data_IF_426248879471
#
_entry.id   IF_426248879471
#
_cell.length_a   1.000
_cell.length_b   1.000
_cell.length_c   1.000
_cell.angle_alpha   90.00
_cell.angle_beta   90.00
_cell.angle_gamma   90.00
#
_symmetry.space_group_name_H-M   'P 1'
#
loop_
_entity.id
_entity.type
_entity.pdbx_description
1 polymer ?
#
# COMPACT_ATOMS: atom_id res chain seq x y z
N UNK A 1 74.19 39.49 -1.31
CA UNK A 1 74.10 38.36 -0.27
C UNK A 1 72.29 38.14 -0.64
N UNK A 2 71.65 36.78 -0.41
CA UNK A 2 69.96 37.06 -0.43
C UNK A 2 69.16 37.53 -1.57
N UNK A 3 68.81 36.39 -2.59
CA UNK A 3 67.66 35.87 -2.45
C UNK A 3 66.41 36.46 -3.39
N UNK A 4 65.71 36.16 -4.26
CA UNK A 4 65.11 35.00 -4.56
C UNK A 4 64.86 34.76 -5.53
N UNK A 5 65.16 33.62 -6.28
CA UNK A 5 64.45 32.89 -7.48
C UNK A 5 62.69 33.22 -7.68
N UNK A 6 62.15 33.99 -8.74
CA UNK A 6 60.66 33.15 -8.98
C UNK A 6 60.42 33.24 -10.85
N UNK A 7 60.91 32.15 -11.30
CA UNK A 7 61.05 31.85 -13.17
C UNK A 7 59.00 32.29 -13.33
N UNK A 8 58.73 33.00 -14.28
CA UNK A 8 57.82 32.96 -15.33
C UNK A 8 57.70 31.60 -15.92
N UNK A 9 57.00 31.18 -16.14
CA UNK A 9 56.29 30.15 -17.17
C UNK A 9 54.88 29.88 -17.71
N UNK A 10 54.45 30.82 -17.94
CA UNK A 10 53.40 30.68 -19.11
C UNK A 10 52.33 29.40 -19.00
N UNK A 11 51.60 29.39 -19.65
CA UNK A 11 50.58 28.64 -20.02
C UNK A 11 49.79 27.30 -19.23
N UNK A 12 48.38 27.36 -19.34
CA UNK A 12 47.53 27.62 -20.07
C UNK A 12 46.07 28.07 -19.83
N UNK A 13 45.13 28.80 -20.86
CA UNK A 13 44.01 29.40 -20.04
C UNK A 13 43.02 28.35 -20.02
N UNK A 14 42.13 29.11 -18.88
CA UNK A 14 40.47 28.39 -18.61
C UNK A 14 39.83 30.19 -18.33
N UNK A 15 39.20 30.02 -19.93
CA UNK A 15 38.26 31.04 -20.40
C UNK A 15 37.21 30.13 -20.96
N UNK A 16 35.91 30.17 -20.75
CA UNK A 16 34.83 30.52 -20.36
C UNK A 16 33.63 29.52 -20.64
N UNK A 17 32.89 29.23 -20.06
CA UNK A 17 31.24 29.31 -20.52
C UNK A 17 30.87 28.28 -21.42
N UNK A 18 29.56 27.09 -20.10
CA UNK A 18 28.13 27.16 -20.78
C UNK A 18 28.14 25.73 -20.46
N UNK A 19 26.43 26.20 -19.89
CA UNK A 19 25.69 24.61 -20.12
C UNK A 19 25.00 23.41 -19.09
N UNK A 20 24.34 24.08 -17.86
CA UNK A 20 23.22 23.16 -17.89
C UNK A 20 23.55 21.33 -18.12
N UNK A 21 23.90 21.32 -16.59
CA UNK A 21 23.80 19.54 -16.07
C UNK A 21 22.49 19.02 -16.19
N UNK A 22 21.77 17.93 -16.76
CA UNK A 22 20.81 17.36 -16.79
C UNK A 22 20.73 16.61 -15.58
N UNK A 23 19.48 17.03 -15.32
CA UNK A 23 18.98 16.04 -13.92
C UNK A 23 19.08 14.52 -14.66
N UNK A 24 19.30 13.66 -14.05
CA UNK A 24 19.00 11.82 -14.14
C UNK A 24 18.59 11.41 -13.18
N UNK A 25 17.71 11.69 -12.57
CA UNK A 25 16.68 10.35 -11.51
C UNK A 25 17.11 9.27 -12.51
N UNK A 26 17.49 8.35 -11.73
CA UNK A 26 16.85 7.11 -12.29
C UNK A 26 15.95 6.36 -11.24
N UNK A 27 15.27 6.68 -11.68
CA UNK A 27 14.10 5.73 -11.25
C UNK A 27 13.70 4.39 -12.12
N UNK A 28 13.54 3.73 -11.63
CA UNK A 28 12.24 2.41 -12.47
C UNK A 28 13.50 0.97 -12.19
N UNK A 29 12.82 0.12 -12.13
CA UNK A 29 11.69 -1.14 -12.45
C UNK A 29 11.48 -1.89 -11.49
N UNK A 30 10.77 -1.83 -10.59
CA UNK A 30 9.92 -3.05 -9.77
C UNK A 30 9.15 -3.52 -11.04
N UNK A 31 9.79 -4.91 -10.95
CA UNK A 31 9.08 -6.08 -11.91
C UNK A 31 7.25 -6.15 -11.58
N UNK A 32 6.23 -5.46 -12.06
CA UNK A 32 4.87 -6.18 -11.61
C UNK A 32 4.80 -7.25 -12.64
N UNK A 33 5.13 -8.47 -11.44
CA UNK A 33 4.84 -9.58 -12.63
C UNK A 33 3.68 -9.90 -12.34
N UNK A 34 2.67 -9.29 -13.27
CA UNK A 34 0.70 -9.37 -13.93
C UNK A 34 0.96 -10.91 -14.17
N UNK A 35 0.32 -12.01 -13.15
CA UNK A 35 0.28 -13.19 -13.58
C UNK A 35 -1.35 -13.22 -14.19
N UNK A 36 -1.66 -13.16 -15.41
CA UNK A 36 -2.54 -12.70 -16.63
C UNK A 36 -2.78 -14.40 -16.33
N UNK A 37 -3.99 -15.26 -15.46
CA UNK A 37 -4.31 -16.64 -15.87
C UNK A 37 -5.10 -16.85 -16.84
N UNK A 38 -5.51 -17.52 -17.81
CA UNK A 38 -6.01 -17.72 -18.96
C UNK A 38 -6.73 -18.83 -18.08
N UNK A 39 -8.05 -18.86 -17.95
CA UNK A 39 -9.07 -20.30 -18.32
C UNK A 39 -9.18 -20.20 -19.38
N UNK A 40 -9.47 -21.57 -19.63
CA UNK A 40 -10.50 -22.23 -20.84
C UNK A 40 -11.51 -22.34 -20.50
N UNK A 41 -12.42 -22.06 -21.01
CA UNK A 41 -13.59 -21.87 -21.44
C UNK A 41 -14.24 -23.34 -21.29
N UNK A 42 -14.73 -24.05 -20.53
CA UNK A 42 -15.44 -24.87 -20.32
C UNK A 42 -16.68 -24.84 -20.84
N UNK A 43 -17.21 -26.12 -21.79
CA UNK A 43 -18.38 -26.06 -22.14
C UNK A 43 -19.86 -26.11 -21.35
N UNK A 44 -20.61 -25.55 -21.94
CA UNK A 44 -22.48 -25.37 -21.31
C UNK A 44 -22.86 -26.44 -20.95
N UNK A 45 -23.02 -27.43 -20.13
CA UNK A 45 -24.11 -28.19 -19.84
C UNK A 45 -25.89 -27.79 -19.32
N UNK A 46 -26.20 -27.99 -20.02
CA UNK A 46 -27.84 -27.47 -19.71
C UNK A 46 -28.79 -28.73 -18.69
N UNK A 47 -28.67 -27.86 -17.59
CA UNK A 47 -29.43 -28.83 -16.43
C UNK A 47 -30.84 -28.07 -15.84
N UNK A 48 -31.93 -28.06 -16.75
CA UNK A 48 -33.63 -27.62 -16.07
C UNK A 48 -33.95 -28.21 -14.92
N UNK A 49 -34.05 -27.70 -13.74
CA UNK A 49 -34.55 -27.91 -12.94
C UNK A 49 -35.79 -27.10 -12.79
N UNK A 50 -37.37 -27.52 -13.17
CA UNK A 50 -38.72 -27.25 -13.03
C UNK A 50 -38.92 -27.44 -10.74
N UNK A 51 -39.18 -26.32 -10.64
CA UNK A 51 -39.80 -26.34 -9.21
C UNK A 51 -40.44 -25.09 -8.62
N UNK A 52 -42.06 -25.09 -8.24
CA UNK A 52 -43.32 -23.64 -8.31
C UNK A 52 -42.66 -23.32 -6.82
N UNK A 53 -43.82 -22.35 -6.89
CA UNK A 53 -44.25 -21.58 -6.24
C UNK A 53 -44.45 -22.29 -4.27
N UNK A 54 -44.18 -20.75 -3.61
CA UNK A 54 -44.57 -20.94 -2.38
C UNK A 54 -43.79 -19.76 -1.44
N UNK A 55 -44.76 -19.29 -1.03
CA UNK A 55 -44.92 -18.17 0.37
C UNK A 55 -43.32 -17.80 1.27
N UNK A 56 -43.75 -16.49 1.65
CA UNK A 56 -43.13 -15.27 2.42
C UNK A 56 -42.62 -15.95 4.16
N UNK A 57 -41.16 -16.17 3.94
CA UNK A 57 -40.90 -16.41 5.40
C UNK A 57 -39.82 -15.68 5.69
N UNK A 58 -39.89 -14.90 6.80
CA UNK A 58 -39.20 -13.87 7.34
C UNK A 58 -37.56 -13.61 7.58
N UNK A 59 -37.20 -12.23 7.27
CA UNK A 59 -35.75 -12.59 7.80
C UNK A 59 -35.25 -13.18 9.27
N UNK A 60 -35.01 -14.15 9.21
CA UNK A 60 -34.53 -15.41 9.65
C UNK A 60 -33.31 -14.51 10.47
N UNK A 61 -32.61 -13.85 11.30
CA UNK A 61 -31.98 -13.25 11.93
C UNK A 61 -30.96 -14.55 12.50
N UNK A 62 -29.98 -14.87 10.85
CA UNK A 62 -28.83 -15.81 11.48
C UNK A 62 -28.05 -15.15 12.40
N UNK A 63 -28.36 -14.51 13.47
CA UNK A 63 -26.95 -14.90 14.54
C UNK A 63 -26.99 -15.98 14.41
N UNK A 64 -24.96 -16.02 13.33
CA UNK A 64 -24.52 -17.21 13.24
C UNK A 64 -23.94 -16.77 14.78
N UNK A 65 -23.37 -17.89 15.69
CA UNK A 65 -22.40 -17.98 16.28
C UNK A 65 -21.61 -17.84 16.75
N UNK A 66 -20.98 -16.88 16.76
CA UNK A 66 -20.19 -15.45 17.23
C UNK A 66 -19.15 -16.18 18.08
N UNK A 67 -19.99 -17.05 18.87
CA UNK A 67 -19.15 -17.27 20.45
C UNK A 67 -17.87 -18.07 20.57
N UNK A 68 -17.92 -19.32 19.73
CA UNK A 68 -16.52 -20.50 19.77
C UNK A 68 -15.19 -19.69 19.37
N UNK A 69 -15.43 -18.98 18.92
CA UNK A 69 -13.43 -18.42 18.53
C UNK A 69 -13.40 -17.01 19.33
N UNK A 70 -14.20 -16.45 19.76
CA UNK A 70 -13.82 -15.34 20.65
C UNK A 70 -12.77 -15.46 21.80
N UNK A 71 -11.94 -16.56 21.57
CA UNK A 71 -11.22 -16.69 22.71
C UNK A 71 -9.82 -16.84 22.14
N UNK A 72 -8.99 -16.57 21.11
CA UNK A 72 -7.73 -16.14 20.63
C UNK A 72 -7.63 -14.93 20.18
N UNK A 73 -6.76 -14.03 20.88
CA UNK A 73 -6.18 -13.03 21.14
C UNK A 73 -5.88 -12.13 20.04
N UNK A 74 -5.01 -13.40 18.69
CA UNK A 74 -4.83 -13.27 17.35
C UNK A 74 -5.33 -13.20 16.66
N UNK A 75 -7.10 -13.47 16.87
CA UNK A 75 -7.97 -13.41 16.12
C UNK A 75 -8.74 -11.79 15.98
N UNK A 76 -9.31 -11.80 17.32
CA UNK A 76 -9.21 -10.32 17.51
C UNK A 76 -8.96 -9.54 17.51
N UNK A 77 -7.54 -9.41 17.58
CA UNK A 77 -6.58 -8.29 16.87
C UNK A 77 -6.71 -8.05 15.69
N UNK A 78 -6.93 -9.18 14.82
CA UNK A 78 -7.11 -8.84 13.37
C UNK A 78 -8.65 -8.65 13.14
N UNK A 79 -9.53 -8.69 13.61
CA UNK A 79 -11.23 -8.44 13.26
C UNK A 79 -11.00 -7.17 14.47
N UNK A 80 -10.44 -6.62 15.16
CA UNK A 80 -10.11 -5.17 15.65
C UNK A 80 -9.73 -4.07 14.30
N UNK A 81 -8.49 -5.03 13.92
CA UNK A 81 -7.32 -3.91 12.90
C UNK A 81 -8.39 -3.78 11.50
N UNK A 82 -9.08 -5.07 11.43
CA UNK A 82 -10.18 -5.01 9.81
C UNK A 82 -10.94 -3.82 10.31
N UNK A 83 -11.60 -3.53 11.55
CA UNK A 83 -12.74 -2.63 12.08
C UNK A 83 -12.42 -1.70 11.56
N UNK A 84 -11.37 -1.15 12.70
CA UNK A 84 -10.70 -0.02 12.21
C UNK A 84 -10.72 0.73 10.85
N UNK A 85 -9.56 -0.11 10.11
CA UNK A 85 -9.55 -0.08 8.68
C UNK A 85 -10.53 0.20 8.02
N UNK A 86 -12.04 -0.47 8.07
CA UNK A 86 -13.38 -0.71 7.19
C UNK A 86 -13.84 0.98 7.64
N UNK A 87 -13.88 1.54 9.43
CA UNK A 87 -14.19 2.40 9.53
C UNK A 87 -13.72 3.78 8.94
N UNK A 88 -12.25 3.42 9.42
CA UNK A 88 -11.25 4.62 8.79
C UNK A 88 -11.94 5.27 6.91
N UNK A 89 -11.80 3.74 6.01
CA UNK A 89 -12.07 3.42 4.86
C UNK A 89 -13.94 4.42 4.51
N UNK A 90 -14.63 4.53 5.34
CA UNK A 90 -16.18 5.11 5.80
C UNK A 90 -16.01 6.34 5.07
N UNK A 91 -15.06 7.40 4.86
CA UNK A 91 -14.84 8.88 4.84
C UNK A 91 -15.91 9.19 2.92
N UNK A 92 -16.60 9.98 3.46
CA UNK A 92 -17.15 10.52 2.13
C UNK A 92 -16.62 10.57 1.13
N UNK A 93 -16.85 10.24 -0.25
CA UNK A 93 -16.60 10.72 -1.17
C UNK A 93 -16.60 12.18 -1.76
N UNK A 94 -15.50 13.31 -2.12
CA UNK A 94 -15.51 14.29 -2.73
C UNK A 94 -15.97 14.20 -4.21
N UNK A 95 -16.25 13.16 -4.69
CA UNK A 95 -15.48 12.99 -6.39
C UNK A 95 -14.39 13.74 -7.21
N UNK A 96 -13.87 13.83 -6.26
CA UNK A 96 -12.51 14.26 -6.81
C UNK A 96 -11.16 12.74 -6.34
N UNK A 97 -11.03 11.72 -7.58
CA UNK A 97 -10.18 10.92 -7.60
C UNK A 97 -9.17 10.50 -6.86
N UNK A 98 -8.35 11.75 -7.05
CA UNK A 98 -6.69 12.05 -6.51
C UNK A 98 -7.12 12.18 -4.94
N UNK A 99 -8.01 12.90 -4.34
CA UNK A 99 -8.66 12.98 -3.19
C UNK A 99 -8.77 11.34 -2.49
N UNK A 100 -9.74 11.40 -3.04
CA UNK A 100 -10.95 10.12 -2.50
C UNK A 100 -9.97 8.86 -2.34
N UNK A 101 -8.49 8.86 -3.38
CA UNK A 101 -7.65 8.04 -3.42
C UNK A 101 -6.84 8.05 -2.40
N UNK A 102 -6.15 9.46 -2.06
CA UNK A 102 -5.22 9.24 -0.96
C UNK A 102 -6.26 9.25 0.35
N UNK A 103 -6.93 9.63 0.48
CA UNK A 103 -8.39 9.69 1.84
C UNK A 103 -8.37 8.20 1.87
N UNK A 104 -8.74 8.01 1.55
CA UNK A 104 -8.87 6.12 1.46
C UNK A 104 -7.81 5.12 1.83
N UNK A 105 -6.59 5.51 0.90
CA UNK A 105 -5.58 5.07 1.05
C UNK A 105 -4.80 4.79 2.59
N UNK A 106 -5.35 5.60 3.11
CA UNK A 106 -4.30 6.49 4.46
C UNK A 106 -4.61 5.05 5.35
N UNK A 107 -6.18 4.85 5.40
CA UNK A 107 -6.62 4.27 6.60
C UNK A 107 -6.35 2.55 5.67
N UNK A 108 -6.27 2.19 4.28
CA UNK A 108 -6.48 0.88 4.28
C UNK A 108 -4.63 0.60 4.65
N UNK A 109 -3.82 1.75 4.28
CA UNK A 109 -2.05 0.85 4.69
C UNK A 109 -2.25 1.33 6.12
N UNK A 110 -2.88 1.83 6.99
CA UNK A 110 -2.80 1.90 8.67
C UNK A 110 -3.19 0.65 8.96
N UNK A 111 -4.17 0.36 8.49
CA UNK A 111 -5.18 -1.19 8.37
C UNK A 111 -3.78 -2.39 8.42
N UNK A 112 -3.53 -2.37 7.13
CA UNK A 112 -1.90 -3.26 7.26
C UNK A 112 -1.03 -3.14 8.04
N UNK A 113 -0.45 -2.05 8.30
CA UNK A 113 0.65 -1.82 9.60
C UNK A 113 0.17 -2.48 10.78
N UNK A 114 -1.44 -2.35 10.76
CA UNK A 114 -1.99 -3.09 12.50
C UNK A 114 -1.90 -5.13 11.64
N UNK A 115 -2.10 -4.96 11.01
CA UNK A 115 -2.05 -6.24 10.98
C UNK A 115 -0.76 -7.33 10.89
N UNK A 116 0.64 -6.08 10.02
CA UNK A 116 1.83 -6.54 10.18
C UNK A 116 2.34 -6.68 12.09
N UNK A 117 1.93 -5.95 12.54
CA UNK A 117 2.37 -5.84 13.80
C UNK A 117 1.50 -6.81 14.50
N UNK A 118 0.52 -7.50 14.07
CA UNK A 118 -0.29 -8.55 14.47
C UNK A 118 0.40 -9.87 14.50
N UNK A 119 0.78 -10.17 13.58
CA UNK A 119 1.67 -11.15 12.93
C UNK A 119 3.03 -11.37 13.22
N UNK A 120 4.00 -9.78 14.10
CA UNK A 120 4.75 -9.90 14.58
C UNK A 120 4.75 -10.45 15.87
N UNK A 121 3.60 -9.61 16.48
CA UNK A 121 3.24 -10.09 18.11
C UNK A 121 2.67 -11.37 18.10
N UNK A 122 2.16 -11.89 17.33
CA UNK A 122 1.40 -13.38 17.65
C UNK A 122 2.31 -14.75 16.49
N UNK A 123 2.51 -14.38 15.78
CA UNK A 123 3.33 -15.09 14.75
C UNK A 123 4.37 -16.07 15.30
N UNK A 124 4.80 -17.16 14.54
CA UNK A 124 5.93 -17.80 14.50
C UNK A 124 7.05 -17.87 12.87
N UNK A 125 6.29 -17.64 12.01
CA UNK A 125 7.22 -17.54 10.90
C UNK A 125 7.70 -16.74 10.28
N UNK A 126 9.38 -17.15 10.28
CA UNK A 126 10.30 -15.96 10.38
C UNK A 126 10.33 -15.59 8.74
N UNK A 127 10.09 -15.92 7.80
CA UNK A 127 9.89 -15.39 6.47
C UNK A 127 8.79 -14.53 6.49
N UNK A 128 7.12 -14.44 7.15
CA UNK A 128 5.84 -14.08 7.54
C UNK A 128 6.56 -12.50 8.31
N UNK A 129 7.33 -13.15 9.33
CA UNK A 129 7.51 -11.57 10.35
C UNK A 129 8.83 -10.71 9.28
N UNK A 130 9.15 -11.28 8.61
CA UNK A 130 10.27 -10.41 7.64
C UNK A 130 9.39 -9.26 7.00
N UNK A 131 8.58 -10.39 6.30
CA UNK A 131 7.78 -9.29 5.36
C UNK A 131 6.84 -8.45 5.78
N UNK A 132 6.63 -8.60 7.33
CA UNK A 132 5.61 -7.49 8.20
C UNK A 132 6.54 -6.61 8.35
N UNK A 133 7.74 -6.62 8.48
CA UNK A 133 8.56 -5.30 8.87
C UNK A 133 8.60 -4.52 7.67
N UNK A 134 9.14 -5.37 6.20
CA UNK A 134 9.07 -4.49 4.88
C UNK A 134 7.69 -3.88 4.87
N UNK A 135 6.45 -4.43 4.87
CA UNK A 135 5.61 -3.56 4.78
C UNK A 135 5.05 -2.84 5.78
N UNK A 136 5.56 -2.66 7.01
CA UNK A 136 5.72 -1.48 7.81
C UNK A 136 6.23 -0.81 7.58
N UNK A 137 7.84 -0.39 7.19
CA UNK A 137 8.99 0.00 6.29
C UNK A 137 8.13 1.42 5.42
N UNK A 138 7.51 0.01 4.06
CA UNK A 138 6.74 0.66 3.27
C UNK A 138 5.99 1.69 3.26
N UNK A 139 4.28 1.26 3.84
CA UNK A 139 3.46 1.49 4.31
C UNK A 139 3.58 2.54 5.10
N UNK A 140 4.71 2.73 6.02
CA UNK A 140 4.44 4.08 6.75
C UNK A 140 5.05 5.38 5.80
N UNK A 141 6.22 5.37 4.97
CA UNK A 141 6.34 6.16 3.65
C UNK A 141 5.39 6.33 2.92
N UNK A 142 4.37 5.96 2.49
CA UNK A 142 3.60 5.71 1.54
C UNK A 142 2.57 6.80 2.53
N UNK A 143 1.83 5.98 3.64
CA UNK A 143 1.04 7.57 4.42
C UNK A 143 1.81 8.78 4.78
N UNK A 144 3.01 8.94 4.75
CA UNK A 144 3.57 9.94 5.09
C UNK A 144 3.21 10.64 3.98
N UNK A 145 3.87 10.27 2.67
CA UNK A 145 3.31 10.87 1.39
C UNK A 145 2.04 11.13 0.86
N UNK A 146 1.13 10.61 1.62
CA UNK A 146 -0.55 11.00 1.41
C UNK A 146 -0.83 12.12 1.66
N UNK A 147 -0.38 11.90 3.28
CA UNK A 147 -0.53 12.88 3.70
C UNK A 147 -0.17 14.36 3.78
N UNK A 148 1.25 14.23 3.19
CA UNK A 148 1.15 15.71 2.78
C UNK A 148 1.16 16.07 1.10
N UNK A 149 1.07 14.67 0.01
CA UNK A 149 0.02 15.38 -0.90
C UNK A 149 -1.50 15.65 -0.69
N UNK A 150 -1.92 15.33 0.73
CA UNK A 150 -3.41 16.07 0.45
C UNK A 150 -3.37 17.75 1.20
N UNK A 151 -2.02 17.71 2.12
CA UNK A 151 -2.15 19.06 2.80
C UNK A 151 -1.89 19.63 2.06
N UNK A 152 -0.70 19.27 0.92
CA UNK A 152 -0.35 20.29 -0.13
C UNK A 152 -1.35 21.14 -1.17
N UNK A 153 -2.11 20.14 -1.33
CA UNK A 153 -3.64 20.26 -2.14
C UNK A 153 -4.50 21.03 -1.60
N UNK A 154 -4.50 21.34 -0.18
CA UNK A 154 -5.04 21.94 0.22
C UNK A 154 -6.71 21.01 1.27
N UNK A 155 -6.22 19.57 1.76
CA UNK A 155 -7.48 18.64 2.06
C UNK A 155 -7.34 18.22 3.21
#
# INVERSE_FOLDING_TARGET
MLRSTQTESRTAAYDADTSRGPLALLLGSLGVAAVLALSPLAEAGSHEHDHGHGDEHAHDDHQMDDQEHADDPAEQAYREANDRMHEGMMVGFTGDADVDFARGMIPHHQGAIDMANIVLEHGEDEALQQLAREIIDAQEEEIAFLEAWLEEHGH
#
